data_IF_302662841588
#
_entry.id   IF_302662841588
#
_cell.length_a   1.000
_cell.length_b   1.000
_cell.length_c   1.000
_cell.angle_alpha   90.00
_cell.angle_beta   90.00
_cell.angle_gamma   90.00
#
_symmetry.space_group_name_H-M   'P 1'
#
loop_
_entity.id
_entity.type
_entity.pdbx_description
1 polymer ?
#
# COMPACT_ATOMS: atom_id res chain seq x y z
N UNK A 1 2.23 8.56 15.23
CA UNK A 1 2.49 7.55 14.26
C UNK A 1 4.02 7.78 13.82
N UNK A 2 4.80 6.95 13.92
CA UNK A 2 6.54 7.39 13.43
C UNK A 2 6.82 7.37 11.87
N UNK A 3 7.64 8.14 11.24
CA UNK A 3 7.75 8.50 9.95
C UNK A 3 8.92 7.34 9.64
N UNK A 4 8.59 6.90 8.63
CA UNK A 4 9.46 5.78 8.08
C UNK A 4 10.72 6.69 6.73
N UNK A 5 9.97 6.82 6.08
CA UNK A 5 11.14 7.72 4.70
C UNK A 5 10.14 8.47 4.09
N UNK A 6 10.46 9.81 3.11
CA UNK A 6 10.03 10.64 2.24
C UNK A 6 10.49 9.70 0.73
N UNK A 7 9.42 10.18 -0.03
CA UNK A 7 9.60 10.18 -1.15
C UNK A 7 9.45 11.23 -2.38
N UNK A 8 10.31 11.86 -2.25
CA UNK A 8 10.15 13.19 -3.25
C UNK A 8 10.83 13.09 -4.27
N UNK A 9 10.21 13.63 -5.53
CA UNK A 9 10.62 13.33 -6.96
C UNK A 9 11.21 14.57 -7.17
N UNK A 10 11.04 15.94 -6.81
CA UNK A 10 11.53 17.21 -7.31
C UNK A 10 11.27 17.73 -8.23
N UNK A 11 9.91 17.11 -8.76
CA UNK A 11 9.68 17.23 -10.11
C UNK A 11 8.55 18.31 -10.58
N UNK A 12 7.81 18.76 -9.18
CA UNK A 12 6.77 19.38 -9.05
C UNK A 12 6.76 20.93 -9.76
N UNK A 13 8.00 21.85 -9.52
CA UNK A 13 8.28 22.70 -9.36
C UNK A 13 7.26 23.85 -11.05
N UNK A 14 7.18 23.34 -11.40
CA UNK A 14 5.77 23.88 -12.26
C UNK A 14 4.50 23.36 -12.47
N UNK A 15 3.91 23.13 -11.24
CA UNK A 15 2.65 22.38 -10.73
C UNK A 15 1.77 23.75 -10.56
N UNK A 16 1.31 23.95 -10.93
CA UNK A 16 -0.11 25.56 -10.42
C UNK A 16 -0.94 24.75 -9.53
N UNK A 17 -1.14 23.59 -9.19
CA UNK A 17 -2.14 23.57 -7.93
C UNK A 17 -2.01 22.07 -7.40
N UNK A 18 -2.29 22.08 -5.89
CA UNK A 18 -2.10 20.73 -5.18
C UNK A 18 -3.11 19.97 -5.09
N UNK A 19 -2.43 18.58 -5.21
CA UNK A 19 -3.74 17.38 -4.68
C UNK A 19 -3.27 16.72 -3.39
N UNK A 20 -3.72 16.97 -2.74
CA UNK A 20 -3.25 15.93 -1.07
C UNK A 20 -4.56 14.61 -0.89
N UNK A 21 -4.03 13.19 -0.95
CA UNK A 21 -4.96 12.34 -1.34
C UNK A 21 -4.45 10.98 -0.41
N UNK A 22 -4.50 11.07 1.12
CA UNK A 22 -3.76 10.33 2.17
C UNK A 22 -4.08 9.13 2.12
N UNK A 23 -3.87 7.97 2.42
CA UNK A 23 -4.30 6.23 2.20
C UNK A 23 -3.64 5.93 3.17
N UNK A 24 -4.58 4.65 3.61
CA UNK A 24 -4.08 3.67 4.96
C UNK A 24 -3.71 2.07 4.04
N UNK A 25 -3.03 1.72 5.33
CA UNK A 25 -2.28 0.02 4.70
C UNK A 25 -2.43 -0.80 5.48
N UNK A 26 -2.95 -1.86 5.17
CA UNK A 26 -2.87 -3.18 6.68
C UNK A 26 -1.88 -3.86 6.56
N UNK A 27 -0.54 -4.31 7.29
CA UNK A 27 0.63 -5.17 7.32
C UNK A 27 -0.07 -6.38 8.34
N UNK A 28 -0.69 -7.73 7.40
CA UNK A 28 -1.03 -8.87 8.03
C UNK A 28 0.21 -9.92 7.79
N UNK A 29 0.37 -10.53 8.71
CA UNK A 29 1.38 -11.21 8.48
C UNK A 29 1.47 -12.61 9.05
N UNK A 30 1.33 -13.85 8.77
CA UNK A 30 1.11 -14.97 9.48
C UNK A 30 1.87 -16.23 8.64
N UNK A 31 2.24 -17.41 9.56
CA UNK A 31 3.14 -18.18 9.45
C UNK A 31 4.33 -17.63 8.21
N UNK A 32 5.04 -16.49 8.60
CA UNK A 32 6.10 -16.43 8.17
C UNK A 32 5.74 -15.09 6.95
N UNK A 33 4.82 -15.54 6.27
CA UNK A 33 4.84 -14.69 5.04
C UNK A 33 3.67 -13.23 5.20
N UNK A 34 3.18 -12.59 4.28
CA UNK A 34 2.75 -11.16 4.13
C UNK A 34 1.27 -11.20 3.61
N UNK A 35 0.36 -10.49 3.67
CA UNK A 35 -0.84 -10.15 3.12
C UNK A 35 -0.68 -9.46 2.33
N UNK A 36 -0.64 -9.30 0.56
CA UNK A 36 -0.24 -8.57 -0.47
C UNK A 36 -1.43 -8.84 -1.27
N UNK A 37 -2.07 -7.81 -1.87
CA UNK A 37 -2.54 -7.67 -3.17
C UNK A 37 -1.28 -7.80 -4.22
N UNK A 38 -1.65 -9.14 -5.23
CA UNK A 38 -1.05 -9.36 -6.30
C UNK A 38 -1.87 -8.81 -7.51
N UNK A 39 -0.98 -8.13 -8.34
CA UNK A 39 -1.22 -7.96 -9.94
C UNK A 39 -1.10 -8.66 -10.61
N UNK A 40 -1.78 -10.01 -11.10
CA UNK A 40 -1.14 -10.65 -12.03
C UNK A 40 -0.87 -10.39 -13.46
N UNK A 41 -1.91 -8.98 -13.80
CA UNK A 41 -1.78 -8.49 -15.35
C UNK A 41 -0.29 -8.12 -15.27
N UNK A 42 0.51 -6.82 -14.01
CA UNK A 42 1.33 -6.13 -14.14
C UNK A 42 2.67 -7.03 -13.62
N UNK A 43 2.30 -8.08 -12.85
CA UNK A 43 3.29 -9.23 -11.70
C UNK A 43 4.18 -8.33 -10.38
N UNK A 44 3.44 -7.23 -10.03
CA UNK A 44 3.44 -6.77 -8.56
C UNK A 44 2.70 -6.53 -7.83
N UNK A 45 3.35 -6.55 -6.24
CA UNK A 45 2.57 -6.64 -4.91
C UNK A 45 2.16 -4.98 -4.65
N UNK A 46 1.50 -5.00 -3.52
CA UNK A 46 0.88 -3.64 -2.99
C UNK A 46 -0.08 -4.44 -1.59
N UNK A 47 0.52 -3.49 -0.71
CA UNK A 47 -0.14 -3.88 0.72
C UNK A 47 -1.58 -3.93 0.03
N UNK A 48 -2.79 -4.40 1.64
CA UNK A 48 -3.93 -3.97 0.95
C UNK A 48 -4.28 -2.63 1.82
N UNK A 49 -5.10 -1.92 0.92
CA UNK A 49 -5.58 -0.43 1.61
C UNK A 49 -5.32 0.93 0.18
N UNK A 50 -6.42 1.58 0.41
CA UNK A 50 -6.50 2.60 -0.50
C UNK A 50 -6.59 4.11 0.30
N UNK A 51 -7.28 5.03 -0.36
CA UNK A 51 -7.40 6.01 -0.33
C UNK A 51 -8.98 6.46 1.05
N UNK A 52 -8.33 7.49 2.26
CA UNK A 52 -9.45 7.59 2.90
C UNK A 52 -10.39 8.35 2.19
N UNK A 53 -11.85 8.32 2.59
CA UNK A 53 -12.25 9.30 2.25
C UNK A 53 -12.68 10.75 3.21
N UNK A 54 -13.72 11.37 3.01
CA UNK A 54 -14.01 12.59 3.62
C UNK A 54 -14.62 12.07 5.02
N UNK A 55 -13.70 12.61 6.44
CA UNK A 55 -15.10 12.45 7.33
C UNK A 55 -14.45 10.63 7.92
N UNK A 56 -13.62 9.78 7.19
CA UNK A 56 -13.18 8.43 7.60
C UNK A 56 -11.87 8.73 8.58
N UNK A 57 -11.71 7.95 9.64
CA UNK A 57 -10.99 7.67 10.33
C UNK A 57 -9.61 6.85 9.61
N UNK A 58 -8.33 6.75 9.80
CA UNK A 58 -7.05 6.25 8.54
C UNK A 58 -7.57 4.74 9.36
N UNK A 59 -8.03 4.06 10.77
CA UNK A 59 -8.30 3.02 11.23
C UNK A 59 -9.77 2.38 9.94
N UNK A 60 -10.48 3.06 10.29
CA UNK A 60 -11.49 2.54 9.88
C UNK A 60 -11.30 2.72 7.71
N UNK A 61 -10.82 3.45 7.34
CA UNK A 61 -10.07 3.40 6.07
C UNK A 61 -9.16 2.25 5.75
N UNK A 62 -8.53 1.88 6.56
CA UNK A 62 -7.71 0.67 6.44
C UNK A 62 -8.37 -0.78 6.53
N UNK A 63 -9.41 -0.41 7.68
CA UNK A 63 -10.42 -2.19 7.73
C UNK A 63 -11.11 -2.29 6.69
N UNK A 64 -11.70 -1.42 5.83
CA UNK A 64 -12.19 -0.76 4.69
C UNK A 64 -11.64 -1.25 3.75
N UNK A 65 -10.85 -0.92 3.33
CA UNK A 65 -9.67 -1.06 1.80
C UNK A 65 -9.36 -2.21 2.07
N UNK A 66 -8.82 -3.50 2.79
CA UNK A 66 -8.43 -4.68 3.58
C UNK A 66 -9.53 -5.23 2.95
N UNK A 67 -10.76 -5.17 3.86
CA UNK A 67 -12.01 -5.87 3.31
C UNK A 67 -12.76 -5.85 2.03
N UNK A 68 -12.20 -4.67 1.13
CA UNK A 68 -12.65 -4.52 -0.01
C UNK A 68 -11.63 -5.10 -1.38
N UNK A 69 -10.27 -5.41 -1.02
CA UNK A 69 -9.68 -5.43 -2.24
C UNK A 69 -8.80 -7.13 -1.33
N UNK A 70 -8.84 -6.99 -0.62
CA UNK A 70 -8.44 -8.61 -0.28
C UNK A 70 -9.25 -9.39 0.79
N UNK A 71 -10.46 -8.94 1.30
CA UNK A 71 -11.43 -10.02 1.42
C UNK A 71 -11.25 -10.36 2.74
N UNK A 72 -10.18 -9.88 3.49
CA UNK A 72 -9.65 -10.13 4.87
C UNK A 72 -10.91 -9.11 5.98
N UNK A 73 -11.09 -9.89 6.80
CA UNK A 73 -11.71 -9.12 8.31
C UNK A 73 -10.37 -8.83 9.11
N UNK A 74 -10.18 -7.68 9.10
CA UNK A 74 -9.30 -7.19 10.53
C UNK A 74 -9.98 -7.35 11.38
N UNK A 75 -9.32 -7.98 12.17
CA UNK A 75 -9.47 -7.52 14.14
C UNK A 75 -9.18 -6.35 14.84
N UNK A 76 -9.69 -5.61 15.06
CA UNK A 76 -9.75 -4.15 15.57
C UNK A 76 -8.72 -3.88 16.85
N UNK A 77 -9.37 -4.81 17.68
CA UNK A 77 -7.90 -5.02 18.81
C UNK A 77 -7.27 -5.00 18.72
N UNK A 78 -6.34 -5.74 17.24
CA UNK A 78 -5.06 -5.80 17.11
C UNK A 78 -4.07 -4.68 16.13
N UNK A 79 -5.54 -3.62 15.67
CA UNK A 79 -4.29 -2.78 15.15
C UNK A 79 -3.71 -1.87 16.05
N UNK A 80 -2.46 -1.94 15.47
CA UNK A 80 -1.01 -1.03 15.93
C UNK A 80 -0.51 0.26 14.94
N UNK A 81 -0.24 0.71 15.16
CA UNK A 81 0.93 2.05 14.37
C UNK A 81 1.89 1.51 14.12
N UNK A 82 2.10 1.06 12.80
CA UNK A 82 3.30 0.61 12.11
C UNK A 82 4.44 2.29 11.24
N UNK A 83 3.96 2.88 10.65
CA UNK A 83 4.72 4.09 10.08
C UNK A 83 3.92 4.67 9.23
N UNK A 84 4.90 6.09 8.91
CA UNK A 84 4.10 7.12 7.90
C UNK A 84 4.87 7.00 6.88
N UNK A 85 5.17 6.90 5.53
CA UNK A 85 5.46 7.31 4.11
C UNK A 85 4.87 8.65 3.64
N UNK A 86 5.51 9.26 3.48
CA UNK A 86 5.31 10.87 2.80
C UNK A 86 5.90 10.89 1.38
N UNK A 87 5.08 11.36 0.72
CA UNK A 87 5.35 11.06 -1.23
C UNK A 87 4.62 12.53 -1.79
N UNK A 88 5.69 12.94 -2.47
CA UNK A 88 5.17 14.21 -3.36
C UNK A 88 6.18 14.19 -4.52
N UNK A 89 5.00 14.34 -5.41
CA UNK A 89 5.34 14.07 -7.21
C UNK A 89 4.48 14.89 -7.73
N UNK A 90 4.91 15.31 -8.95
CA UNK A 90 4.13 15.78 -10.26
C UNK A 90 3.09 14.56 -10.37
N UNK A 91 2.16 14.46 -10.98
CA UNK A 91 1.10 13.67 -11.41
C UNK A 91 1.31 13.24 -12.83
N UNK A 92 1.48 11.60 -12.87
CA UNK A 92 1.29 10.94 -14.06
C UNK A 92 0.29 11.33 -15.02
N UNK A 93 -1.20 11.98 -14.57
CA UNK A 93 -2.14 11.97 -15.11
C UNK A 93 -2.31 13.83 -15.75
N UNK A 94 -2.30 14.18 -15.06
CA UNK A 94 -2.20 15.66 -14.92
C UNK A 94 -0.58 16.53 -14.64
N UNK A 95 -0.16 17.19 -15.79
CA UNK A 95 1.27 17.88 -15.58
C UNK A 95 1.15 18.94 -14.67
N UNK A 96 -0.19 19.69 -14.87
CA UNK A 96 -0.37 20.65 -13.73
C UNK A 96 -0.76 20.24 -12.09
N UNK A 97 -0.69 19.34 -12.08
CA UNK A 97 -0.84 18.76 -10.47
C UNK A 97 0.20 17.96 -9.80
N UNK A 98 0.20 18.88 -8.37
CA UNK A 98 1.10 18.15 -7.85
C UNK A 98 0.98 17.30 -6.76
N UNK A 99 0.96 16.35 -6.64
CA UNK A 99 0.46 14.96 -6.28
C UNK A 99 1.10 14.56 -4.68
N UNK A 100 0.69 14.73 -3.21
CA UNK A 100 1.08 14.77 -2.07
C UNK A 100 0.25 13.58 -1.44
N UNK A 101 1.11 13.31 -0.65
CA UNK A 101 0.28 11.63 -0.10
C UNK A 101 1.18 11.19 1.10
N UNK A 102 0.26 11.22 2.21
CA UNK A 102 0.47 10.36 3.62
C UNK A 102 -0.25 9.14 3.77
N UNK A 103 1.47 7.77 3.31
CA UNK A 103 0.71 6.56 3.00
C UNK A 103 0.52 6.10 4.78
N UNK A 104 -0.03 5.84 5.69
CA UNK A 104 -0.39 4.98 6.79
C UNK A 104 -0.48 3.93 6.68
N UNK A 105 0.77 3.25 7.42
CA UNK A 105 1.09 1.38 7.60
C UNK A 105 0.33 0.95 9.07
N UNK A 106 -0.63 0.02 9.20
CA UNK A 106 -1.18 -0.35 10.17
C UNK A 106 -0.62 -1.85 10.18
N UNK A 107 0.15 -2.53 11.49
CA UNK A 107 0.06 -3.86 12.01
C UNK A 107 -1.27 -4.46 12.44
N UNK A 108 -1.51 -5.71 11.73
CA UNK A 108 -2.77 -5.89 12.22
C UNK A 108 -3.06 -7.47 11.94
N UNK A 109 -3.76 -8.04 12.74
CA UNK A 109 -4.64 -9.37 12.74
C UNK A 109 -5.90 -9.63 11.68
N UNK A 110 -6.22 -10.52 11.03
CA UNK A 110 -7.48 -10.72 10.45
C UNK A 110 -7.95 -12.41 10.74
N UNK A 111 -9.11 -11.97 10.68
CA UNK A 111 -10.17 -13.65 10.71
C UNK A 111 -9.24 -14.35 9.14
N UNK A 112 -9.41 -15.92 10.06
CA UNK A 112 -9.64 -17.20 9.03
C UNK A 112 -10.43 -16.97 7.99
N UNK A 113 -11.71 -16.35 8.27
CA UNK A 113 -12.54 -16.35 7.16
C UNK A 113 -12.74 -14.99 6.07
N UNK A 114 -12.80 -15.43 5.08
CA UNK A 114 -13.20 -14.12 4.49
C UNK A 114 -13.69 -13.76 3.41
N UNK A 115 -14.47 -12.36 3.03
CA UNK A 115 -15.42 -12.34 2.22
C UNK A 115 -15.06 -11.91 0.91
N UNK A 116 -16.33 -12.07 0.01
CA UNK A 116 -16.63 -11.39 -1.53
C UNK A 116 -15.47 -10.43 -1.57
N UNK A 117 -14.57 -10.01 -2.47
CA UNK A 117 -14.06 -8.87 -2.87
C UNK A 117 -14.95 -7.94 -3.39
N UNK A 118 -14.72 -6.54 -3.65
CA UNK A 118 -15.36 -5.35 -3.94
C UNK A 118 -14.48 -4.61 -4.93
N UNK A 119 -13.91 -4.95 -5.76
CA UNK A 119 -12.79 -4.30 -6.43
C UNK A 119 -13.19 -3.26 -7.26
N UNK A 120 -12.87 -1.99 -7.36
CA UNK A 120 -13.20 -1.17 -8.41
C UNK A 120 -12.42 -1.50 -9.35
N UNK A 121 -13.17 -0.95 -10.70
CA UNK A 121 -12.86 -1.54 -11.76
C UNK A 121 -11.20 -1.34 -12.44
N UNK A 122 -10.50 -0.50 -12.03
CA UNK A 122 -9.02 -0.33 -12.34
C UNK A 122 -8.26 -1.53 -11.75
N UNK A 123 -8.72 -2.09 -10.65
CA UNK A 123 -8.41 -3.55 -10.01
C UNK A 123 -8.44 -4.43 -10.63
N UNK A 124 -9.81 -4.41 -10.86
CA UNK A 124 -10.88 -5.54 -11.85
C UNK A 124 -9.74 -5.60 -12.92
N UNK A 125 -9.53 -4.75 -13.57
CA UNK A 125 -8.24 -4.60 -14.72
C UNK A 125 -7.07 -5.32 -14.85
N UNK A 126 -6.47 -4.95 -13.60
CA UNK A 126 -5.27 -5.53 -13.34
C UNK A 126 -5.22 -6.39 -12.57
N UNK A 127 -6.33 -7.50 -12.81
CA UNK A 127 -6.51 -8.90 -11.96
C UNK A 127 -5.89 -9.01 -10.58
N UNK A 128 -6.33 -8.16 -9.37
CA UNK A 128 -5.84 -8.16 -8.40
C UNK A 128 -6.22 -9.91 -7.48
N UNK A 129 -5.50 -10.54 -6.81
CA UNK A 129 -6.12 -11.28 -5.86
C UNK A 129 -5.18 -11.16 -4.54
N UNK A 130 -5.24 -11.21 -3.77
CA UNK A 130 -4.98 -11.83 -2.44
C UNK A 130 -3.93 -12.61 -2.72
N UNK A 131 -2.92 -12.72 -2.12
CA UNK A 131 -1.66 -13.55 -1.84
C UNK A 131 -1.30 -13.34 -0.54
N UNK A 132 -0.79 -14.12 0.27
CA UNK A 132 0.34 -14.65 1.08
C UNK A 132 1.62 -14.66 0.61
N UNK A 133 2.09 -13.67 0.55
CA UNK A 133 3.73 -13.90 -0.08
C UNK A 133 4.50 -14.04 0.47
N UNK A 134 5.89 -14.38 -0.01
CA UNK A 134 7.23 -14.20 0.62
C UNK A 134 7.87 -12.96 0.49
N UNK A 135 8.16 -12.23 1.62
CA UNK A 135 8.61 -10.55 1.00
C UNK A 135 9.58 -10.64 0.29
N UNK A 136 10.60 -11.31 0.63
CA UNK A 136 11.62 -11.34 -0.46
C UNK A 136 11.40 -11.27 -1.80
N UNK A 137 10.41 -12.41 -2.53
CA UNK A 137 10.06 -12.47 -3.56
C UNK A 137 9.14 -11.32 -4.04
N UNK A 138 8.38 -10.22 -2.69
CA UNK A 138 7.68 -9.33 -3.27
C UNK A 138 8.22 -8.22 -3.72
N UNK A 139 9.52 -8.04 -2.94
CA UNK A 139 10.68 -7.47 -2.69
C UNK A 139 11.26 -7.42 -4.28
N UNK A 140 11.60 -8.43 -4.65
CA UNK A 140 12.42 -8.92 -6.12
C UNK A 140 11.46 -8.73 -7.36
N UNK A 141 10.23 -8.93 -7.52
CA UNK A 141 9.54 -8.14 -8.24
C UNK A 141 8.97 -7.03 -8.13
N UNK A 142 9.28 -6.28 -7.07
CA UNK A 142 8.38 -5.04 -7.02
C UNK A 142 9.55 -4.02 -7.74
N UNK A 143 10.98 -4.49 -7.01
CA UNK A 143 12.04 -3.79 -7.50
C UNK A 143 12.33 -3.99 -9.27
N UNK A 144 12.27 -4.77 -9.75
CA UNK A 144 12.49 -5.28 -11.33
C UNK A 144 11.63 -4.59 -11.86
N UNK A 145 10.19 -3.69 -11.82
CA UNK A 145 9.37 -3.00 -12.14
C UNK A 145 9.82 -1.69 -12.42
N UNK A 146 10.48 -1.35 -11.29
CA UNK A 146 11.12 0.09 -11.27
C UNK A 146 12.13 0.40 -11.83
N UNK A 147 13.00 -0.58 -12.81
CA UNK A 147 13.59 -0.59 -13.61
C UNK A 147 13.08 -0.03 -15.15
N UNK A 148 11.37 -0.46 -15.39
CA UNK A 148 10.98 -0.99 -16.39
C UNK A 148 9.79 0.76 -15.76
N UNK A 149 9.61 1.38 -15.55
CA UNK A 149 8.52 2.01 -14.81
C UNK A 149 8.70 3.00 -13.70
N UNK A 150 8.29 4.24 -13.81
CA UNK A 150 8.63 5.30 -13.24
C UNK A 150 7.57 5.25 -11.97
N UNK A 151 6.67 4.42 -11.79
CA UNK A 151 5.38 4.14 -10.53
C UNK A 151 6.78 3.59 -9.20
N UNK A 152 6.09 4.85 -8.52
CA UNK A 152 6.85 5.41 -7.37
C UNK A 152 6.26 4.10 -5.77
N UNK A 153 5.26 3.23 -6.16
CA UNK A 153 4.14 2.54 -5.64
C UNK A 153 5.42 1.16 -5.65
N UNK A 154 6.02 1.05 -6.41
CA UNK A 154 6.91 -0.50 -6.37
C UNK A 154 8.05 -0.01 -5.35
N UNK A 155 8.33 1.35 -5.14
CA UNK A 155 9.21 1.50 -4.49
C UNK A 155 8.90 1.37 -3.34
N UNK A 156 7.80 2.15 -3.13
CA UNK A 156 7.61 2.21 -1.29
C UNK A 156 7.37 1.19 -1.07
N UNK A 157 6.72 -0.47 -1.93
CA UNK A 157 6.04 -1.41 -1.08
C UNK A 157 7.26 -1.93 -1.36
N UNK A 158 8.39 -2.00 -2.00
CA UNK A 158 9.54 -2.60 -1.37
C UNK A 158 10.68 -2.57 -0.27
N UNK A 159 10.47 -1.08 0.10
CA UNK A 159 10.95 -0.14 1.01
C UNK A 159 10.26 -1.04 2.72
N UNK A 160 9.10 -0.74 2.73
CA UNK A 160 8.41 -1.14 3.71
C UNK A 160 8.54 -2.44 4.32
N UNK A 161 8.78 -3.22 3.03
CA UNK A 161 8.97 -5.10 3.39
C UNK A 161 10.71 -5.10 4.00
N UNK A 162 11.08 -4.26 3.16
CA UNK A 162 12.79 -4.36 3.68
C UNK A 162 12.99 -4.00 5.33
N UNK A 163 12.01 -2.86 5.73
CA UNK A 163 12.17 -2.38 6.96
C UNK A 163 11.11 -3.57 7.81
N UNK A 164 10.46 -3.76 7.52
CA UNK A 164 9.79 -5.34 8.02
C UNK A 164 10.77 -6.59 8.54
N UNK A 165 11.66 -6.54 7.56
CA UNK A 165 12.27 -7.76 7.25
C UNK A 165 13.63 -7.52 8.25
N UNK A 166 14.10 -6.24 8.67
CA UNK A 166 15.14 -5.95 9.28
C UNK A 166 14.87 -5.69 10.77
N UNK A 167 13.76 -5.64 10.99
CA UNK A 167 13.32 -5.39 12.36
C UNK A 167 12.49 -6.94 12.60
N UNK A 168 12.76 -7.95 12.03
CA UNK A 168 12.29 -9.00 12.73
C UNK A 168 10.92 -9.82 12.57
N UNK A 169 10.43 -9.07 11.94
CA UNK A 169 8.59 -9.71 11.63
C UNK A 169 8.41 -10.91 10.72
N UNK A 170 9.36 -11.49 10.03
CA UNK A 170 9.39 -12.87 9.39
C UNK A 170 10.31 -13.68 9.90
N UNK A 171 11.27 -13.43 10.95
CA UNK A 171 12.09 -14.75 11.58
C UNK A 171 11.05 -15.57 12.14
#
# INVERSE_FOLDING_TARGET
>A
MRFLFEMDRHDYADCTYTVVRDSARSIIIRNGRVAMIHSLKYDYYKFPGGGIEQGESRVDAMIRETREEAGLIVIPETVREFGCVHRIQKSADDPEMCFVQDNYYYICDAREKTVALQLEDYEQREDFVLEYADPRVAIQKNRALMQKSDKTRYEREARILEILIAEGYFN
#
